data_IF_742349852588
#
_entry.id   IF_742349852588
#
_cell.length_a   1.000
_cell.length_b   1.000
_cell.length_c   1.000
_cell.angle_alpha   90.00
_cell.angle_beta   90.00
_cell.angle_gamma   90.00
#
_symmetry.space_group_name_H-M   'P 1'
#
loop_
_entity.id
_entity.type
_entity.pdbx_description
1 polymer ?
#
# COMPACT_ATOMS: atom_id res chain seq x y z
N UNK A 1 9.32 3.78 10.44
CA UNK A 1 10.00 5.11 10.29
C UNK A 1 11.77 4.51 10.10
N UNK A 2 12.30 4.50 8.92
CA UNK A 2 13.21 3.73 7.92
C UNK A 2 14.42 3.92 8.83
N UNK A 3 15.19 5.95 8.07
CA UNK A 3 16.03 6.10 9.16
C UNK A 3 16.45 5.89 10.70
N UNK A 4 15.27 5.99 11.78
CA UNK A 4 15.96 5.46 12.75
C UNK A 4 16.21 3.63 13.23
N UNK A 5 16.30 3.21 12.78
CA UNK A 5 16.12 1.85 12.38
C UNK A 5 14.77 1.12 12.67
N UNK A 6 13.83 1.44 11.51
CA UNK A 6 12.79 0.35 11.01
C UNK A 6 11.59 0.15 12.19
N UNK A 7 11.59 1.30 12.87
CA UNK A 7 10.09 1.29 13.87
C UNK A 7 8.85 1.64 13.39
N UNK A 8 8.00 1.11 13.86
CA UNK A 8 6.89 1.12 13.10
C UNK A 8 6.22 2.61 13.02
N UNK A 9 5.45 2.81 12.20
CA UNK A 9 4.49 4.44 11.94
C UNK A 9 3.19 3.56 11.61
N UNK A 10 2.23 4.85 11.66
CA UNK A 10 0.78 4.94 11.44
C UNK A 10 0.39 4.08 9.86
N UNK A 11 1.40 4.05 9.50
CA UNK A 11 1.90 2.89 7.74
C UNK A 11 2.43 2.10 7.38
N UNK A 12 2.86 2.06 8.23
CA UNK A 12 3.19 -0.02 9.06
C UNK A 12 2.08 -0.71 8.82
N UNK A 13 2.23 -1.94 7.49
CA UNK A 13 1.02 -2.78 7.82
C UNK A 13 0.67 -3.45 9.04
N UNK A 14 -0.56 -4.32 9.18
CA UNK A 14 -0.80 -5.15 10.30
C UNK A 14 0.16 -6.47 9.68
N UNK A 15 0.44 -7.06 10.96
CA UNK A 15 1.74 -8.17 11.14
C UNK A 15 3.12 -7.79 10.78
N UNK A 16 3.51 -6.69 9.90
CA UNK A 16 4.73 -6.40 9.72
C UNK A 16 5.73 -6.28 10.82
N UNK A 17 6.68 -6.67 10.75
CA UNK A 17 7.77 -7.07 11.95
C UNK A 17 8.55 -5.84 11.71
N UNK A 18 8.51 -4.90 12.81
CA UNK A 18 8.99 -3.69 12.79
C UNK A 18 9.99 -4.12 14.55
N UNK A 19 11.09 -3.13 14.57
CA UNK A 19 11.48 -3.13 16.01
C UNK A 19 11.16 -2.52 17.08
N UNK A 20 9.98 -1.83 16.44
CA UNK A 20 8.75 -1.93 17.66
C UNK A 20 7.90 -2.48 17.70
N UNK A 21 7.52 -3.69 16.58
CA UNK A 21 6.92 -4.45 17.12
C UNK A 21 7.18 -6.13 16.50
N UNK A 22 7.97 -6.49 17.48
CA UNK A 22 8.73 -7.42 17.03
C UNK A 22 7.43 -9.21 17.03
N UNK A 23 8.21 -9.86 16.31
CA UNK A 23 7.59 -11.80 16.45
C UNK A 23 8.06 -12.06 17.28
N UNK A 24 7.40 -12.35 18.15
CA UNK A 24 7.33 -13.68 19.48
C UNK A 24 5.88 -14.28 19.91
N UNK A 25 6.08 -15.11 21.09
CA UNK A 25 4.92 -15.72 21.45
C UNK A 25 3.61 -14.85 21.59
N UNK A 26 3.49 -13.79 21.80
CA UNK A 26 2.46 -12.94 22.76
C UNK A 26 1.56 -12.11 21.32
N UNK A 27 2.88 -11.73 20.59
CA UNK A 27 2.65 -10.75 19.42
C UNK A 27 3.15 -11.21 17.97
N UNK A 28 2.24 -10.83 16.73
CA UNK A 28 2.53 -11.61 15.76
C UNK A 28 3.10 -9.77 14.28
N UNK A 29 3.71 -9.23 15.46
CA UNK A 29 4.19 -8.12 14.61
C UNK A 29 3.31 -6.77 14.86
N UNK A 30 2.85 -6.25 13.85
CA UNK A 30 1.94 -4.64 14.22
C UNK A 30 0.17 -5.48 14.15
N UNK A 31 -0.05 -5.15 15.28
CA UNK A 31 -1.77 -5.55 15.64
C UNK A 31 -2.87 -4.85 14.35
N UNK A 32 -2.69 -3.32 14.15
CA UNK A 32 -3.26 -2.62 13.66
C UNK A 32 -2.82 -2.31 12.59
N UNK A 33 -4.28 -2.31 11.46
CA UNK A 33 -4.41 -2.22 9.86
C UNK A 33 -3.54 -0.81 9.64
N UNK A 34 -3.14 -0.43 8.63
CA UNK A 34 -2.41 0.37 8.03
C UNK A 34 -3.24 1.67 8.14
N UNK A 35 -3.08 3.26 8.69
CA UNK A 35 -3.60 3.93 8.69
C UNK A 35 -3.80 4.86 7.18
N UNK A 36 -5.18 4.91 6.76
CA UNK A 36 -5.46 5.19 5.11
C UNK A 36 -5.42 6.87 5.29
N UNK A 37 -3.95 7.28 5.31
CA UNK A 37 -3.76 8.63 5.04
C UNK A 37 -4.49 9.17 3.99
N UNK A 38 -4.95 8.71 2.26
CA UNK A 38 -5.50 9.34 1.32
C UNK A 38 -6.66 9.11 1.74
N UNK A 39 -7.51 8.26 1.94
CA UNK A 39 -9.01 8.39 2.47
C UNK A 39 -9.22 9.47 3.50
N UNK A 40 -8.47 9.76 4.66
CA UNK A 40 -8.26 10.84 4.94
C UNK A 40 -8.17 12.08 4.58
N UNK A 41 -7.70 12.29 3.93
CA UNK A 41 -7.68 13.48 3.35
C UNK A 41 -8.33 13.60 2.28
N UNK A 42 -9.20 12.73 1.84
CA UNK A 42 -10.61 12.67 1.20
C UNK A 42 -11.25 13.52 1.61
N UNK A 43 -11.44 12.96 2.60
CA UNK A 43 -12.98 13.69 3.80
C UNK A 43 -12.48 15.25 3.97
N UNK A 44 -11.10 15.55 3.64
CA UNK A 44 -10.75 17.24 4.00
C UNK A 44 -11.22 17.78 3.13
N UNK A 45 -12.33 17.47 1.55
CA UNK A 45 -12.52 18.29 0.57
C UNK A 45 -11.42 19.14 -0.10
N UNK A 46 -10.20 18.65 -0.08
CA UNK A 46 -9.29 19.37 -1.44
C UNK A 46 -8.85 18.92 -2.52
N UNK A 47 -8.64 19.94 -3.33
CA UNK A 47 -8.51 20.01 -4.69
C UNK A 47 -8.30 18.92 -5.54
N UNK A 48 -7.16 18.01 -5.20
CA UNK A 48 -6.43 17.30 -5.69
C UNK A 48 -5.78 15.69 -4.58
N UNK A 49 -6.40 15.19 -5.28
CA UNK A 49 -5.40 13.94 -3.66
C UNK A 49 -5.07 12.57 -5.13
N UNK A 50 -3.78 12.03 -4.83
CA UNK A 50 -3.65 10.89 -5.83
C UNK A 50 -2.99 9.77 -4.95
N UNK A 51 -3.32 8.72 -4.95
CA UNK A 51 -2.47 7.95 -4.28
C UNK A 51 -1.55 6.91 -5.64
N UNK A 52 -0.29 6.75 -5.79
CA UNK A 52 0.66 6.18 -6.88
C UNK A 52 1.96 5.41 -6.22
N UNK A 53 2.27 4.83 -7.70
CA UNK A 53 3.67 4.18 -6.94
C UNK A 53 4.78 4.61 -8.89
N UNK A 54 5.94 4.56 -8.27
CA UNK A 54 7.08 4.42 -9.64
C UNK A 54 6.72 2.90 -10.29
N UNK A 55 5.13 3.08 -11.19
CA UNK A 55 5.50 1.68 -11.96
C UNK A 55 5.96 1.80 -13.23
N UNK A 56 6.27 0.67 -13.91
CA UNK A 56 6.76 0.68 -15.64
C UNK A 56 7.21 1.88 -15.37
N UNK A 57 7.32 2.44 -16.67
CA UNK A 57 7.57 3.70 -16.91
C UNK A 57 7.36 5.39 -16.28
N UNK A 58 7.15 4.81 -14.71
CA UNK A 58 6.71 6.37 -14.47
C UNK A 58 5.94 7.26 -14.83
N UNK A 59 4.94 6.74 -15.76
CA UNK A 59 3.75 7.98 -16.52
C UNK A 59 2.68 8.11 -15.21
N UNK A 60 2.36 7.15 -14.38
CA UNK A 60 1.16 7.29 -13.81
C UNK A 60 1.92 8.33 -12.52
N UNK A 61 2.80 7.80 -12.07
CA UNK A 61 3.44 8.55 -11.02
C UNK A 61 3.24 10.57 -11.87
N UNK A 62 4.46 10.77 -12.83
CA UNK A 62 4.49 11.79 -13.63
C UNK A 62 3.43 12.59 -13.50
N UNK A 63 2.16 11.72 -14.21
CA UNK A 63 0.95 12.68 -14.35
C UNK A 63 0.10 13.19 -13.57
N UNK A 64 0.05 12.29 -12.02
CA UNK A 64 -0.35 12.96 -11.14
C UNK A 64 0.33 13.68 -10.36
N UNK A 65 1.77 13.77 -10.58
CA UNK A 65 2.69 14.76 -10.11
C UNK A 65 2.30 16.16 -10.69
N UNK A 66 1.90 16.28 -12.49
CA UNK A 66 2.01 17.07 -12.71
C UNK A 66 0.65 18.21 -12.39
N UNK A 67 -0.30 17.21 -12.10
CA UNK A 67 -1.87 17.86 -11.97
C UNK A 67 -1.52 18.26 -10.96
N UNK A 68 -1.25 17.59 -8.94
CA UNK A 68 -0.75 18.46 -8.25
C UNK A 68 0.01 19.27 -8.18
N UNK A 69 0.84 19.48 -9.21
CA UNK A 69 1.59 21.15 -9.19
C UNK A 69 0.87 22.10 -9.82
N UNK A 70 0.01 21.72 -10.92
CA UNK A 70 -1.05 22.67 -11.09
C UNK A 70 -2.20 23.29 -10.94
N UNK A 71 -2.63 21.97 -10.24
CA UNK A 71 -3.95 22.33 -9.33
C UNK A 71 -4.15 23.49 -8.30
N UNK A 72 -5.02 24.43 -8.23
CA UNK A 72 -4.83 25.56 -7.50
C UNK A 72 -5.32 24.95 -6.32
N UNK A 73 -4.45 25.58 -4.85
CA UNK A 73 -4.91 24.93 -3.51
C UNK A 73 -3.96 23.28 -3.02
N UNK A 74 -4.17 23.03 -1.64
CA UNK A 74 -3.98 22.36 -1.28
C UNK A 74 -4.18 20.45 -1.63
N UNK A 75 -3.05 19.76 -2.28
CA UNK A 75 -2.83 19.02 -3.11
C UNK A 75 -2.35 17.89 -1.98
N UNK A 76 -2.47 16.34 -2.67
CA UNK A 76 -1.40 15.53 -1.64
C UNK A 76 -1.61 14.36 -2.95
N UNK A 77 -0.46 14.22 -2.79
CA UNK A 77 0.05 12.67 -2.96
C UNK A 77 0.52 11.93 -2.10
N UNK A 78 0.06 9.99 -1.99
CA UNK A 78 0.83 9.02 -1.43
C UNK A 78 1.13 8.51 -2.22
N UNK A 79 3.20 8.43 -2.75
CA UNK A 79 3.88 7.72 -2.95
C UNK A 79 4.31 6.12 -2.83
N UNK A 80 3.97 5.17 -3.27
CA UNK A 80 4.33 4.14 -2.67
C UNK A 80 6.05 4.09 -2.76
N UNK A 81 7.06 3.80 -1.70
CA UNK A 81 8.49 3.75 -1.61
C UNK A 81 8.90 2.75 -0.75
N UNK A 82 8.61 1.44 -1.52
CA UNK A 82 9.50 -0.02 -0.65
C UNK A 82 11.19 1.04 -0.46
N UNK A 83 11.48 0.18 0.89
CA UNK A 83 12.97 0.08 1.28
C UNK A 83 13.22 -1.30 1.60
N UNK A 84 14.08 -1.40 0.92
CA UNK A 84 14.86 -2.76 0.77
C UNK A 84 15.32 -3.64 2.09
N UNK A 85 16.27 -2.19 2.82
CA UNK A 85 16.30 -2.18 4.03
C UNK A 85 15.40 -2.90 4.85
N UNK A 86 14.17 -1.87 4.44
CA UNK A 86 13.28 -2.20 6.14
C UNK A 86 12.31 -2.93 5.85
N UNK A 87 12.52 -3.56 4.46
CA UNK A 87 11.18 -4.36 4.29
C UNK A 87 12.24 -5.39 4.15
N UNK A 88 13.08 -5.80 3.81
CA UNK A 88 14.09 -7.28 4.44
C UNK A 88 13.85 -7.90 2.64
N UNK A 89 14.23 -7.51 1.55
CA UNK A 89 14.17 -7.99 0.57
C UNK A 89 15.43 -7.86 -0.27
N UNK A 90 16.00 -7.93 -1.62
CA UNK A 90 17.33 -7.64 -2.43
C UNK A 90 16.72 -6.74 -3.28
N UNK A 91 17.58 -5.63 -3.38
CA UNK A 91 17.79 -4.13 -4.49
C UNK A 91 17.20 -4.25 -5.04
N UNK A 92 17.64 -5.72 -5.89
CA UNK A 92 16.89 -5.93 -7.63
C UNK A 92 15.65 -6.14 -7.58
N UNK A 93 15.04 -6.48 -6.39
CA UNK A 93 13.53 -7.10 -6.56
C UNK A 93 12.77 -5.60 -6.78
N UNK A 94 13.39 -4.17 -6.31
CA UNK A 94 12.47 -3.07 -6.02
C UNK A 94 11.45 -2.80 -6.83
N UNK A 95 11.90 -2.87 -8.23
CA UNK A 95 10.71 -2.90 -9.40
C UNK A 95 9.48 -3.66 -9.09
N UNK A 96 9.81 -5.39 -9.08
CA UNK A 96 9.20 -6.36 -8.70
C UNK A 96 7.94 -5.97 -7.80
N UNK A 97 8.79 -6.00 -6.48
CA UNK A 97 7.47 -5.87 -5.40
C UNK A 97 7.26 -4.20 -5.41
N UNK A 98 7.04 -3.37 -6.48
CA UNK A 98 6.36 -2.26 -6.76
C UNK A 98 5.21 -2.33 -7.18
N UNK A 99 5.46 -3.76 -8.52
CA UNK A 99 4.81 -4.34 -9.36
C UNK A 99 3.24 -5.24 -8.62
N UNK A 100 4.06 -6.03 -7.20
CA UNK A 100 3.48 -6.87 -6.78
C UNK A 100 2.32 -5.93 -5.87
N UNK A 101 2.88 -5.06 -5.36
CA UNK A 101 1.53 -3.99 -4.37
C UNK A 101 0.79 -3.77 -5.29
N UNK A 102 0.59 -3.32 -6.39
CA UNK A 102 -0.27 -2.63 -7.36
C UNK A 102 -0.71 -3.70 -7.76
N UNK A 103 -0.52 -5.02 -8.18
CA UNK A 103 -1.34 -6.17 -8.76
C UNK A 103 -1.93 -6.80 -7.77
N UNK A 104 -1.68 -7.03 -6.98
CA UNK A 104 -2.39 -7.45 -5.10
C UNK A 104 -3.33 -6.26 -4.84
N UNK A 105 -3.31 -5.26 -5.41
CA UNK A 105 -4.52 -4.26 -4.75
C UNK A 105 -4.03 -3.93 -3.21
N UNK A 106 -2.59 -4.51 -2.61
CA UNK A 106 -2.50 -3.85 -1.51
C UNK A 106 -1.99 -2.44 -1.33
N UNK A 107 -1.25 -1.86 -2.91
CA UNK A 107 -1.49 -0.24 -2.82
C UNK A 107 -1.73 0.02 -4.17
N UNK A 108 -3.56 0.41 -4.35
CA UNK A 108 -4.23 0.55 -5.40
C UNK A 108 -3.91 1.74 -6.14
N UNK A 109 -3.90 2.55 -7.39
CA UNK A 109 -3.63 3.57 -7.76
C UNK A 109 -4.69 4.18 -8.02
N UNK A 110 -4.98 5.50 -8.02
CA UNK A 110 -6.26 6.38 -8.09
C UNK A 110 -6.05 8.05 -7.61
N UNK A 111 -6.69 8.37 -8.10
CA UNK A 111 -6.63 9.95 -7.97
C UNK A 111 -8.33 10.40 -7.45
N UNK A 112 -8.44 11.61 -6.81
CA UNK A 112 -9.15 12.33 -6.58
C UNK A 112 -9.44 13.36 -6.85
N UNK A 113 -10.65 14.56 -8.07
CA UNK A 113 -10.39 15.50 -8.14
C UNK A 113 -11.63 16.17 -8.22
N UNK A 114 -11.77 17.00 -7.34
CA UNK A 114 -12.92 17.81 -6.59
C UNK A 114 -14.36 16.75 -6.14
N UNK A 115 -13.74 15.65 -5.46
CA UNK A 115 -14.36 15.02 -4.77
C UNK A 115 -14.66 13.80 -6.15
N UNK A 116 -14.31 13.76 -7.02
CA UNK A 116 -14.47 12.76 -8.23
C UNK A 116 -13.38 11.70 -7.99
N UNK A 117 -13.57 10.42 -7.98
CA UNK A 117 -12.74 9.30 -8.03
C UNK A 117 -12.62 8.78 -9.16
N UNK A 118 -11.24 8.42 -9.12
CA UNK A 118 -10.73 8.06 -10.67
C UNK A 118 -9.88 6.89 -10.16
N UNK A 119 -9.67 5.49 -10.46
CA UNK A 119 -9.21 4.83 -11.05
C UNK A 119 -8.27 4.90 -12.05
N UNK A 120 -6.95 4.72 -11.59
CA UNK A 120 -5.76 4.86 -12.51
C UNK A 120 -5.28 3.40 -12.88
N UNK A 121 -5.33 2.33 -12.36
CA UNK A 121 -4.98 0.81 -12.72
C UNK A 121 -5.79 -0.22 -12.21
N UNK A 122 -6.53 -0.78 -12.91
CA UNK A 122 -7.32 -2.11 -12.86
C UNK A 122 -6.28 -3.38 -13.12
N UNK A 123 -6.00 -4.50 -12.25
CA UNK A 123 -5.54 -5.49 -12.48
C UNK A 123 -6.42 -6.46 -13.68
N UNK A 124 -5.84 -7.11 -14.71
CA UNK A 124 -6.62 -7.65 -15.20
C UNK A 124 -7.14 -9.27 -14.74
N UNK A 125 -5.96 -9.47 -13.58
CA UNK A 125 -6.36 -10.70 -12.64
C UNK A 125 -5.68 -9.91 -11.52
N UNK A 126 -6.22 -9.82 -10.39
CA UNK A 126 -5.78 -9.70 -8.91
C UNK A 126 -5.09 -10.65 -8.53
N UNK A 127 -3.87 -10.30 -7.86
CA UNK A 127 -3.09 -11.51 -7.63
C UNK A 127 -3.57 -11.94 -6.26
N UNK A 128 -3.42 -12.84 -5.32
CA UNK A 128 -3.34 -12.85 -4.05
C UNK A 128 -2.34 -12.10 -3.64
N UNK A 129 -3.01 -11.90 -1.96
CA UNK A 129 -1.89 -10.81 -1.70
C UNK A 129 -0.74 -11.27 -0.66
N UNK A 130 -0.53 -13.20 -1.13
CA UNK A 130 0.69 -13.81 -0.56
C UNK A 130 1.63 -12.93 -1.41
N UNK A 131 1.41 -13.40 -2.98
CA UNK A 131 2.72 -12.76 -3.82
C UNK A 131 3.07 -11.08 -3.29
N UNK A 132 3.05 -10.54 -2.87
CA UNK A 132 2.90 -9.51 -2.30
C UNK A 132 4.10 -9.54 -1.07
N UNK A 133 3.56 -10.53 0.24
CA UNK A 133 4.02 -10.90 0.96
C UNK A 133 5.36 -11.38 1.26
N UNK A 134 5.21 -12.62 0.52
CA UNK A 134 6.31 -13.89 0.50
C UNK A 134 7.00 -13.04 0.05
N UNK A 135 8.34 -12.23 -0.99
CA UNK A 135 9.28 -12.04 -0.84
C UNK A 135 10.07 -11.12 0.53
N UNK A 136 9.58 -10.36 1.46
CA UNK A 136 9.03 -9.79 2.31
C UNK A 136 9.84 -10.29 3.64
N UNK A 137 10.86 -10.12 4.08
CA UNK A 137 11.42 -10.80 5.33
C UNK A 137 10.68 -9.96 6.90
N UNK A 138 10.12 -9.03 6.50
CA UNK A 138 8.89 -8.28 7.35
C UNK A 138 7.98 -9.16 7.58
N UNK A 139 7.12 -10.09 6.51
CA UNK A 139 6.22 -11.24 6.52
C UNK A 139 6.96 -12.68 7.24
N UNK A 140 8.18 -12.99 6.81
CA UNK A 140 8.31 -14.03 6.88
C UNK A 140 7.53 -15.49 8.24
N UNK A 141 7.26 -14.89 8.92
CA UNK A 141 6.27 -15.37 10.24
C UNK A 141 4.83 -16.23 9.67
N UNK A 142 4.78 -14.82 8.95
CA UNK A 142 2.94 -15.45 8.25
C UNK A 142 3.25 -16.81 7.90
N UNK A 143 4.16 -17.42 7.07
CA UNK A 143 4.41 -18.04 6.22
C UNK A 143 4.95 -19.50 7.08
N UNK A 144 5.03 -19.91 8.08
CA UNK A 144 5.33 -20.74 9.25
C UNK A 144 3.84 -21.78 9.64
N UNK A 145 3.85 -22.65 9.21
CA UNK A 145 2.91 -23.63 9.63
C UNK A 145 1.88 -22.91 10.60
N UNK A 146 0.71 -23.04 10.85
CA UNK A 146 0.05 -23.01 11.80
C UNK A 146 -0.54 -21.00 11.84
N UNK A 147 -0.11 -20.41 10.74
CA UNK A 147 0.06 -19.17 10.64
C UNK A 147 -0.72 -18.53 9.33
N UNK A 148 -1.25 -19.56 8.95
CA UNK A 148 -2.27 -19.25 7.28
C UNK A 148 -3.28 -18.17 7.61
N UNK A 149 -3.99 -18.44 8.74
CA UNK A 149 -5.07 -17.14 9.11
C UNK A 149 -4.54 -15.93 9.50
N UNK A 150 -2.81 -15.46 9.84
CA UNK A 150 -2.80 -13.99 9.29
C UNK A 150 -2.89 -13.69 7.73
N UNK A 151 -2.29 -14.85 6.82
CA UNK A 151 -2.55 -14.53 5.20
C UNK A 151 -3.86 -13.89 4.75
N UNK A 152 -4.95 -14.93 5.11
CA UNK A 152 -6.72 -15.24 4.91
C UNK A 152 -7.25 -13.51 5.42
N UNK A 153 -6.51 -13.07 7.02
CA UNK A 153 -7.19 -11.77 7.02
C UNK A 153 -6.50 -10.70 6.36
N UNK A 154 -5.15 -10.94 6.55
CA UNK A 154 -4.79 -9.67 5.27
C UNK A 154 -5.20 -9.36 3.76
N UNK A 155 -5.50 -10.51 3.59
CA UNK A 155 -6.56 -11.20 2.10
C UNK A 155 -7.68 -10.53 1.79
N UNK A 156 -8.53 -10.65 3.13
CA UNK A 156 -9.82 -9.84 3.17
C UNK A 156 -9.75 -8.36 3.42
N UNK A 157 -8.84 -8.16 4.25
CA UNK A 157 -8.73 -6.80 4.51
C UNK A 157 -8.10 -5.80 3.32
N UNK A 158 -7.22 -6.59 2.01
CA UNK A 158 -7.76 -5.89 0.79
C UNK A 158 -8.29 -5.87 0.25
N UNK A 159 -8.93 -7.16 -0.08
CA UNK A 159 -10.31 -6.81 -1.14
C UNK A 159 -11.15 -6.04 -0.06
N UNK A 160 -11.49 -6.34 0.72
CA UNK A 160 -12.63 -4.99 1.48
C UNK A 160 -12.19 -3.99 1.06
N UNK A 161 -10.77 -3.08 0.68
CA UNK A 161 -10.35 -1.68 0.77
C UNK A 161 -10.43 -2.08 -1.22
N UNK A 162 -10.38 -2.89 -1.71
CA UNK A 162 -10.55 -2.75 -3.31
C UNK A 162 -11.74 -2.62 -3.70
N UNK A 163 -12.56 -3.18 -3.25
CA UNK A 163 -13.77 -3.32 -3.54
C UNK A 163 -14.65 -1.94 -3.16
N UNK A 164 -14.37 -1.29 -1.86
CA UNK A 164 -15.09 0.10 -1.23
C UNK A 164 -14.54 1.14 -2.30
N UNK A 165 -13.01 1.02 -3.00
CA UNK A 165 -12.69 1.82 -4.14
C UNK A 165 -13.21 1.73 -5.05
N UNK A 166 -13.68 0.46 -5.57
CA UNK A 166 -14.33 0.23 -6.95
C UNK A 166 -15.70 0.72 -6.64
N UNK A 167 -16.17 0.77 -5.84
CA UNK A 167 -17.66 1.16 -5.32
C UNK A 167 -17.55 2.84 -5.45
N UNK A 168 -16.89 3.19 -5.03
CA UNK A 168 -16.36 4.85 -5.05
C UNK A 168 -15.76 5.13 -6.41
N UNK A 169 -15.36 4.81 -7.12
CA UNK A 169 -14.81 5.11 -8.77
C UNK A 169 -16.28 4.11 -9.66
N UNK A 170 -16.94 3.68 -9.41
CA UNK A 170 -17.84 3.07 -9.88
C UNK A 170 -17.92 2.16 -11.14
N UNK A 171 -16.23 1.81 -10.74
CA UNK A 171 -15.70 0.80 -11.59
C UNK A 171 -16.02 -0.84 -11.21
N UNK A 172 -16.50 -1.51 -12.25
CA UNK A 172 -16.85 -3.02 -12.15
C UNK A 172 -15.50 -4.27 -12.39
#
# INVERSE_FOLDING_TARGET
YMNTGIQRSSSTPRFARTTTTPVGAVRQGKIQNKKDLTEILVAHNIPYIAQTAPIGNFKDLHTKSYKAIYTEGPCFLNVLSPCPRGWDYPMAQLAEIIKLAVDTCVWPLYEVEEGVWHLSYAPKKKLPVEDFLRPQGRFRHMFKKGNEWMIEEAQAYVDQKWDRLLEHTGAK
#
